data_IF_117171469789
#
_entry.id   IF_117171469789
#
_cell.length_a   1.000
_cell.length_b   1.000
_cell.length_c   1.000
_cell.angle_alpha   90.00
_cell.angle_beta   90.00
_cell.angle_gamma   90.00
#
_symmetry.space_group_name_H-M   'P 1'
#
loop_
_entity.id
_entity.type
_entity.pdbx_description
1 polymer ?
#
# COMPACT_ATOMS: atom_id res chain seq x y z
N UNK A 1 -24.42 -5.68 18.01
CA UNK A 1 -24.41 -6.69 18.58
C UNK A 1 -24.06 -7.62 17.36
N UNK A 2 -22.70 -8.10 17.74
CA UNK A 2 -22.38 -9.46 17.27
C UNK A 2 -23.07 -10.58 16.83
N UNK A 3 -23.46 -11.49 16.33
CA UNK A 3 -24.13 -12.75 16.68
C UNK A 3 -23.25 -13.44 17.28
N UNK A 4 -23.79 -14.71 17.98
CA UNK A 4 -22.70 -15.74 18.66
C UNK A 4 -22.72 -16.40 17.98
N UNK A 5 -20.85 -17.56 17.98
CA UNK A 5 -20.80 -17.88 16.81
C UNK A 5 -20.65 -17.65 14.83
N UNK A 6 -21.14 -16.43 14.42
CA UNK A 6 -20.50 -16.20 13.16
C UNK A 6 -19.38 -15.50 12.98
N UNK A 7 -18.93 -15.63 11.51
CA UNK A 7 -17.70 -14.13 11.03
C UNK A 7 -18.54 -13.36 10.98
N UNK A 8 -17.72 -12.57 11.25
CA UNK A 8 -17.81 -10.59 11.11
C UNK A 8 -16.41 -10.41 10.41
N UNK A 9 -16.87 -9.60 8.78
CA UNK A 9 -15.65 -9.52 8.43
C UNK A 9 -15.30 -7.90 8.69
N UNK A 10 -14.20 -7.46 8.48
CA UNK A 10 -13.34 -6.21 8.69
C UNK A 10 -12.90 -5.46 7.52
N UNK A 11 -13.70 -5.16 6.60
CA UNK A 11 -13.09 -4.01 5.90
C UNK A 11 -12.27 -3.07 6.00
N UNK A 12 -11.00 -3.33 5.77
CA UNK A 12 -9.98 -1.69 5.76
C UNK A 12 -9.51 -1.06 4.28
N UNK A 13 -9.87 0.34 4.27
CA UNK A 13 -9.68 0.72 3.16
C UNK A 13 -8.05 1.60 3.50
N UNK A 14 -7.00 1.23 2.50
CA UNK A 14 -5.47 2.18 2.85
C UNK A 14 -5.34 2.87 1.68
N UNK A 15 -4.76 4.09 2.21
CA UNK A 15 -4.76 5.58 1.11
C UNK A 15 -3.00 5.68 1.54
N UNK A 16 -1.82 5.23 1.13
CA UNK A 16 -0.75 5.86 0.82
C UNK A 16 -0.74 7.34 0.97
N UNK A 17 0.09 8.02 1.60
CA UNK A 17 0.75 9.63 1.10
C UNK A 17 1.53 9.71 1.04
N UNK A 18 2.39 9.17 1.50
CA UNK A 18 3.66 8.50 1.47
C UNK A 18 4.43 7.31 1.52
N UNK A 19 5.99 7.23 0.30
CA UNK A 19 6.11 5.56 0.56
C UNK A 19 6.80 5.04 1.67
N UNK A 20 6.80 4.11 1.80
CA UNK A 20 7.98 3.56 2.79
C UNK A 20 6.89 2.33 3.55
N UNK A 21 6.95 1.74 4.77
CA UNK A 21 6.67 0.86 5.83
C UNK A 21 6.00 1.78 6.77
N UNK A 22 4.62 1.07 7.07
CA UNK A 22 4.02 1.68 8.28
C UNK A 22 3.24 0.57 8.93
N UNK A 23 3.13 0.77 10.36
CA UNK A 23 2.34 -0.38 11.19
C UNK A 23 1.71 0.34 11.95
N UNK A 24 0.58 -0.47 11.95
CA UNK A 24 -0.71 -0.19 12.48
C UNK A 24 -1.37 -1.35 13.47
N UNK A 25 -1.59 -0.91 14.86
CA UNK A 25 -2.29 -1.96 15.61
C UNK A 25 -4.09 -1.96 15.13
N UNK A 26 -4.53 -3.43 15.25
CA UNK A 26 -5.80 -2.91 14.78
C UNK A 26 -6.67 -3.38 16.35
N UNK A 27 -7.51 -2.78 16.95
CA UNK A 27 -7.77 -3.56 18.19
C UNK A 27 -9.26 -3.60 18.35
N UNK A 28 -9.99 -5.21 18.73
CA UNK A 28 -11.34 -5.40 18.64
C UNK A 28 -11.62 -5.22 20.43
N UNK A 29 -12.43 -4.19 20.60
CA UNK A 29 -12.53 -4.13 22.40
C UNK A 29 -13.95 -4.35 22.65
N UNK A 30 -14.48 -5.16 23.81
CA UNK A 30 -16.07 -5.20 23.96
C UNK A 30 -16.07 -4.02 25.02
N UNK A 31 -16.87 -2.86 24.62
CA UNK A 31 -16.99 -1.67 25.91
C UNK A 31 -17.50 -2.36 27.16
N UNK A 32 -18.78 -3.35 26.61
CA UNK A 32 -19.23 -3.28 27.76
C UNK A 32 -18.54 -4.66 29.28
N UNK A 33 -17.80 -5.20 28.78
CA UNK A 33 -16.67 -5.77 29.37
C UNK A 33 -15.35 -5.44 29.94
N UNK A 34 -15.27 -4.33 28.93
CA UNK A 34 -13.59 -3.90 28.62
C UNK A 34 -12.59 -4.47 28.58
N UNK A 35 -12.96 -5.78 27.64
CA UNK A 35 -12.10 -6.66 27.23
C UNK A 35 -11.30 -6.34 25.53
N UNK A 36 -9.90 -6.50 25.92
CA UNK A 36 -9.60 -6.71 24.38
C UNK A 36 -9.94 -7.92 23.83
N UNK A 37 -11.08 -8.04 23.31
CA UNK A 37 -11.10 -9.24 22.21
C UNK A 37 -10.30 -9.95 21.34
N UNK A 38 -9.67 -9.19 20.49
CA UNK A 38 -8.74 -9.07 19.41
C UNK A 38 -7.73 -8.01 18.67
N UNK A 39 -6.99 -8.60 18.47
CA UNK A 39 -5.78 -7.54 18.25
C UNK A 39 -4.75 -8.13 17.39
N UNK A 40 -4.71 -6.45 15.87
CA UNK A 40 -4.25 -7.57 14.64
C UNK A 40 -3.07 -6.30 14.68
N UNK A 41 -1.79 -6.80 13.64
CA UNK A 41 -0.66 -5.66 13.65
C UNK A 41 -1.04 -5.76 11.98
N UNK A 42 -1.27 -4.71 11.23
CA UNK A 42 -0.86 -4.29 9.77
C UNK A 42 0.08 -3.68 9.42
N UNK A 43 0.82 -4.81 8.65
CA UNK A 43 1.95 -3.72 7.88
C UNK A 43 1.16 -3.71 6.87
N UNK A 44 1.80 -2.67 6.28
CA UNK A 44 1.68 -1.59 5.38
C UNK A 44 2.88 -1.23 4.80
N UNK A 45 3.22 -1.60 3.11
CA UNK A 45 4.52 -1.53 2.56
C UNK A 45 4.18 -0.69 0.84
N UNK A 46 4.51 0.42 1.19
CA UNK A 46 4.30 1.35 -0.33
C UNK A 46 5.87 1.86 -0.83
N UNK A 47 5.61 0.57 -2.32
CA UNK A 47 6.86 0.86 -3.18
C UNK A 47 6.83 1.53 -4.37
N UNK A 48 8.19 2.28 -4.54
CA UNK A 48 7.70 3.23 -5.82
C UNK A 48 7.40 2.23 -6.95
N UNK A 49 6.96 2.36 -7.94
CA UNK A 49 6.54 1.23 -9.22
C UNK A 49 7.68 1.10 -9.65
N UNK A 50 7.96 -0.34 -10.39
CA UNK A 50 8.34 -0.44 -11.05
C UNK A 50 8.44 0.07 -12.71
N UNK A 51 9.94 0.57 -12.67
CA UNK A 51 10.22 1.10 -14.26
C UNK A 51 10.17 0.14 -15.14
N UNK A 52 8.72 -0.13 -16.16
CA UNK A 52 8.58 -1.55 -16.69
C UNK A 52 9.49 -1.63 -18.66
N UNK A 53 9.25 0.38 -18.92
CA UNK A 53 9.95 0.44 -20.06
C UNK A 53 10.86 1.82 -20.06
N UNK A 54 11.54 1.97 -20.89
CA UNK A 54 12.63 3.77 -20.82
C UNK A 54 12.87 3.85 -22.38
N UNK A 55 12.64 4.37 -23.18
CA UNK A 55 13.19 4.93 -24.40
C UNK A 55 14.32 5.92 -23.95
N UNK A 56 15.17 6.17 -24.90
CA UNK A 56 16.19 7.44 -24.85
C UNK A 56 15.66 8.35 -25.96
N UNK A 57 15.72 9.95 -25.97
CA UNK A 57 14.86 10.42 -26.79
C UNK A 57 16.12 11.55 -27.30
N UNK A 58 16.55 11.34 -28.54
CA UNK A 58 17.83 11.98 -29.24
C UNK A 58 16.91 13.97 -29.34
N UNK A 59 16.59 14.67 -28.81
CA UNK A 59 16.47 15.49 -29.13
C UNK A 59 17.32 16.53 -30.10
N UNK A 60 16.95 17.01 -31.39
CA UNK A 60 18.12 18.28 -31.93
C UNK A 60 17.66 19.51 -31.25
N UNK A 61 18.68 20.05 -30.91
CA UNK A 61 18.66 21.55 -30.08
C UNK A 61 19.49 21.67 -31.31
N UNK A 62 19.71 23.33 -31.60
CA UNK A 62 20.21 23.91 -32.63
C UNK A 62 21.53 24.67 -31.98
N UNK A 63 22.34 24.45 -32.93
CA UNK A 63 23.90 24.64 -32.66
C UNK A 63 24.47 23.42 -33.00
N UNK A 64 24.08 22.19 -33.27
CA UNK A 64 25.02 21.18 -33.77
C UNK A 64 25.42 19.81 -32.78
N UNK A 65 25.09 20.50 -31.11
CA UNK A 65 25.08 19.73 -30.35
C UNK A 65 23.76 19.19 -29.52
N UNK A 66 23.70 17.69 -30.22
CA UNK A 66 22.06 17.04 -29.42
C UNK A 66 21.73 16.80 -28.04
N UNK A 67 20.46 16.78 -27.53
CA UNK A 67 20.48 16.51 -26.53
C UNK A 67 19.52 14.94 -25.71
N UNK A 68 20.18 14.42 -25.06
CA UNK A 68 19.67 12.94 -25.11
C UNK A 68 18.49 13.06 -23.31
N UNK A 69 17.62 12.64 -23.66
CA UNK A 69 16.30 12.48 -22.25
C UNK A 69 15.51 11.12 -22.51
N UNK A 70 16.04 10.79 -21.28
CA UNK A 70 15.37 9.50 -20.88
C UNK A 70 14.41 9.41 -21.03
N UNK A 71 13.31 8.52 -21.45
CA UNK A 71 11.43 9.24 -20.94
C UNK A 71 11.37 7.81 -20.37
N UNK A 72 10.51 7.27 -19.02
CA UNK A 72 10.69 6.11 -18.47
C UNK A 72 9.32 6.18 -17.93
N UNK A 73 8.86 4.90 -18.16
CA UNK A 73 7.13 4.90 -17.47
C UNK A 73 6.98 3.39 -17.05
N UNK A 74 5.67 3.62 -16.14
CA UNK A 74 5.62 2.05 -15.60
C UNK A 74 4.25 1.95 -16.37
N UNK A 75 4.22 0.56 -17.06
CA UNK A 75 2.57 0.39 -17.65
C UNK A 75 1.90 -0.45 -16.02
N UNK A 76 1.22 0.14 -15.44
CA UNK A 76 0.59 -0.47 -15.00
C UNK A 76 -0.58 -1.95 -15.27
N UNK A 77 -0.13 -2.71 -15.03
CA UNK A 77 -0.73 -4.24 -15.49
C UNK A 77 -1.64 -4.05 -14.19
N UNK A 78 -3.03 -3.13 -14.26
CA UNK A 78 -4.48 -4.07 -13.49
C UNK A 78 -4.08 -3.96 -11.81
N UNK A 79 -3.54 -2.77 -11.36
CA UNK A 79 -4.42 -2.74 -9.43
C UNK A 79 -4.95 -1.39 -9.39
N UNK A 80 -6.04 -1.07 -8.84
CA UNK A 80 -6.95 -0.46 -9.38
C UNK A 80 -6.44 1.09 -9.02
N UNK A 81 -7.00 1.99 -9.10
CA UNK A 81 -6.56 4.01 -9.91
C UNK A 81 -6.30 4.33 -8.25
N UNK A 82 -5.30 3.86 -7.96
CA UNK A 82 -4.60 5.12 -6.30
C UNK A 82 -4.10 6.01 -7.34
N UNK A 83 -4.16 7.30 -7.23
CA UNK A 83 -3.46 8.72 -7.57
C UNK A 83 -2.31 8.94 -6.80
N UNK A 84 -1.58 7.92 -6.44
CA UNK A 84 -0.17 8.06 -6.16
C UNK A 84 0.20 6.18 -7.48
N UNK A 85 0.78 6.51 -7.83
CA UNK A 85 1.66 4.96 -8.55
C UNK A 85 2.23 4.39 -7.88
N UNK A 86 2.23 4.81 -6.74
CA UNK A 86 3.29 3.32 -5.74
C UNK A 86 2.50 2.26 -5.40
N UNK A 87 3.09 1.33 -5.07
CA UNK A 87 2.56 -0.21 -5.08
C UNK A 87 2.83 -0.82 -4.08
N UNK A 88 0.87 -1.38 -3.32
CA UNK A 88 0.62 -1.66 -1.88
C UNK A 88 0.64 -2.58 -1.59
N UNK A 89 1.47 -3.13 -0.34
CA UNK A 89 1.29 -4.31 0.18
C UNK A 89 0.75 -4.52 1.31
N UNK A 90 -0.05 -5.24 1.68
CA UNK A 90 -0.37 -5.57 3.49
C UNK A 90 -0.83 -6.42 3.52
N UNK A 91 0.04 -7.22 4.72
CA UNK A 91 0.04 -8.06 5.38
C UNK A 91 -0.72 -8.03 6.65
N UNK A 92 -1.44 -8.69 7.34
CA UNK A 92 -1.80 -9.10 8.68
C UNK A 92 -1.70 -9.90 9.50
N UNK A 93 -1.41 -9.46 11.01
CA UNK A 93 -0.55 -10.64 11.44
C UNK A 93 -1.32 -10.44 12.91
N UNK A 94 -2.00 -12.00 13.25
CA UNK A 94 -2.84 -12.23 14.45
C UNK A 94 -1.57 -12.04 15.51
N UNK A 95 -1.55 -11.13 16.51
CA UNK A 95 -1.12 -10.28 17.73
C UNK A 95 -2.27 -10.75 18.92
N UNK A 96 -1.66 -12.70 18.92
CA UNK A 96 -2.52 -12.96 20.63
C UNK A 96 -1.77 -12.09 21.28
N UNK A 97 -2.66 -12.42 22.30
CA UNK A 97 -2.49 -12.03 23.86
C UNK A 97 -1.87 -12.92 24.33
N UNK A 98 -0.71 -12.82 25.20
CA UNK A 98 0.07 -13.77 25.84
C UNK A 98 -1.27 -13.99 26.97
N UNK A 99 -1.15 -15.49 27.02
CA UNK A 99 -1.67 -15.84 28.67
C UNK A 99 -1.67 -15.39 29.66
#
# INVERSE_FOLDING_TARGET
MLLANSVHELNLGVRPRVKGNKFMFINVVDIEYHVLVRSWLVSVICRAPYITKSFELQLPVGGGKGSNKRISYTTAILKGKSSSSDVIEMTCYNSRKPE
#
